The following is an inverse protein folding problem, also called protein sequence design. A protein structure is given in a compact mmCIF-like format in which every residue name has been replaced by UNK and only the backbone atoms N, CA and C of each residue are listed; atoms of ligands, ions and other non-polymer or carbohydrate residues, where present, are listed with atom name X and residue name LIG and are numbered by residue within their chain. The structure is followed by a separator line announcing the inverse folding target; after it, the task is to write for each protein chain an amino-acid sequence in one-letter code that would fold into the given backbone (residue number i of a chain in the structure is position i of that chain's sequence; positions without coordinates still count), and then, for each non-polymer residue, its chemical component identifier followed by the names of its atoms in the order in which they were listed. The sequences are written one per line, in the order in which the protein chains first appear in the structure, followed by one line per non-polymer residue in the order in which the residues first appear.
data_IF_545407081425
#
_entry.id   IF_545407081425
#
_cell.length_a   1.000
_cell.length_b   1.000
_cell.length_c   1.000
_cell.angle_alpha   90.00
_cell.angle_beta   90.00
_cell.angle_gamma   90.00
#
_symmetry.space_group_name_H-M   'P 1'
#
loop_
_entity.id
_entity.type
_entity.pdbx_description
1 polymer ?
#
# COMPACT_ATOMS: atom_id res chain seq x y z
N UNK A 1 29.27 21.43 -22.21
CA UNK A 1 29.57 22.35 -21.25
C UNK A 1 28.44 22.37 -19.96
N UNK A 2 28.70 20.98 -18.93
CA UNK A 2 27.87 20.49 -18.46
C UNK A 2 28.51 19.89 -17.02
N UNK A 3 29.29 20.90 -16.50
CA UNK A 3 30.34 20.62 -15.62
C UNK A 3 30.47 20.56 -13.86
N UNK A 4 28.71 21.36 -13.32
CA UNK A 4 28.68 21.80 -12.23
C UNK A 4 27.13 21.53 -12.12
N UNK A 5 26.68 20.36 -12.44
CA UNK A 5 26.00 19.58 -11.53
C UNK A 5 26.00 18.82 -10.19
N UNK A 6 26.35 19.02 -9.20
CA UNK A 6 26.67 18.68 -8.28
C UNK A 6 25.53 17.95 -7.63
N UNK A 7 25.81 16.52 -7.52
CA UNK A 7 25.24 15.34 -6.86
C UNK A 7 24.59 15.42 -5.76
N UNK A 8 25.17 15.99 -4.74
CA UNK A 8 24.95 16.58 -3.50
C UNK A 8 24.15 17.46 -3.51
N UNK A 9 23.47 18.25 -4.37
CA UNK A 9 22.36 19.50 -4.09
C UNK A 9 21.00 18.26 -4.26
N UNK A 10 20.41 19.09 -3.04
CA UNK A 10 18.99 18.46 -2.71
C UNK A 10 18.21 18.77 -4.18
N UNK A 11 17.28 17.51 -4.89
CA UNK A 11 16.67 18.14 -5.97
C UNK A 11 15.58 19.43 -5.68
N UNK A 12 15.45 21.03 -6.47
CA UNK A 12 14.63 21.71 -5.80
C UNK A 12 13.12 21.20 -6.29
N UNK A 13 12.70 20.91 -5.63
CA UNK A 13 11.22 20.77 -5.42
C UNK A 13 10.45 21.85 -6.64
N UNK A 14 9.53 21.78 -7.52
CA UNK A 14 9.10 22.94 -7.81
C UNK A 14 8.36 23.26 -6.55
N UNK A 15 7.53 24.62 -6.83
CA UNK A 15 6.72 25.53 -5.93
C UNK A 15 4.83 24.99 -6.15
N UNK A 16 4.64 24.37 -7.69
CA UNK A 16 3.31 23.94 -7.31
C UNK A 16 3.41 22.31 -6.84
N UNK A 17 4.09 21.47 -7.05
CA UNK A 17 4.14 20.40 -6.48
C UNK A 17 4.34 20.33 -4.79
N UNK A 18 4.96 21.42 -4.77
CA UNK A 18 5.41 21.47 -2.85
C UNK A 18 3.75 22.01 -2.54
N UNK A 19 2.73 22.45 -3.03
CA UNK A 19 1.54 23.15 -2.99
C UNK A 19 0.63 22.15 -2.73
N UNK A 20 0.85 21.26 -4.35
CA UNK A 20 -0.21 19.90 -3.81
C UNK A 20 0.39 18.94 -2.79
N UNK A 21 1.95 18.76 -2.99
CA UNK A 21 2.10 17.74 -1.35
C UNK A 21 1.67 18.26 0.04
N UNK A 22 1.22 19.59 0.23
CA UNK A 22 0.89 20.40 1.62
C UNK A 22 -0.33 20.39 1.17
N UNK A 23 -1.82 20.50 0.20
CA UNK A 23 -3.02 19.97 0.14
C UNK A 23 -3.21 18.84 0.39
N UNK A 24 -2.71 17.95 0.17
CA UNK A 24 -2.48 16.10 -0.16
C UNK A 24 -2.12 16.04 1.44
N UNK A 25 -1.44 16.57 2.24
CA UNK A 25 -1.41 16.71 3.64
C UNK A 25 -2.08 17.01 4.39
N UNK A 26 -2.74 17.94 4.24
CA UNK A 26 -3.59 18.57 4.70
C UNK A 26 -5.26 17.75 5.04
N UNK A 27 -5.28 16.91 3.38
CA UNK A 27 -6.51 16.40 3.06
C UNK A 27 -6.35 15.31 4.71
N UNK A 28 -5.29 14.77 4.37
CA UNK A 28 -4.73 13.17 5.10
C UNK A 28 -4.98 13.47 6.76
N UNK A 29 -4.38 14.74 7.02
CA UNK A 29 -4.13 14.80 8.52
C UNK A 29 -5.96 15.26 9.22
N UNK A 30 -6.78 16.02 7.94
CA UNK A 30 -7.90 15.82 8.70
C UNK A 30 -8.75 14.49 8.21
N UNK A 31 -8.52 13.54 7.53
CA UNK A 31 -9.53 12.65 7.13
C UNK A 31 -8.48 11.73 8.34
N UNK A 32 -7.57 11.64 8.82
CA UNK A 32 -7.30 10.93 9.87
C UNK A 32 -7.95 11.43 11.11
N UNK A 33 -8.53 12.58 11.35
CA UNK A 33 -9.27 13.01 12.84
C UNK A 33 -10.69 13.21 12.47
N UNK A 34 -10.88 13.10 11.54
CA UNK A 34 -12.86 13.30 11.19
C UNK A 34 -12.95 12.28 10.42
N UNK A 35 -12.72 11.56 9.79
CA UNK A 35 -13.16 10.02 9.16
C UNK A 35 -12.66 9.03 9.63
N UNK A 36 -13.45 7.41 9.41
CA UNK A 36 -13.45 6.18 9.85
C UNK A 36 -12.07 5.90 9.31
N UNK A 37 -11.29 5.34 9.98
CA UNK A 37 -9.64 4.84 10.23
C UNK A 37 -9.96 3.84 8.79
N UNK A 38 -10.67 2.91 9.08
CA UNK A 38 -10.50 1.86 7.94
C UNK A 38 -10.53 2.70 6.35
N UNK A 39 -11.67 3.35 6.71
CA UNK A 39 -12.06 4.28 4.99
C UNK A 39 -10.95 4.80 4.87
N UNK A 40 -10.36 5.86 5.90
CA UNK A 40 -8.58 6.19 5.46
C UNK A 40 -7.81 5.39 4.98
N UNK A 41 -7.27 4.10 5.72
CA UNK A 41 -6.23 2.92 5.25
C UNK A 41 -6.86 2.39 4.14
N UNK A 42 -7.95 2.31 3.54
CA UNK A 42 -8.60 1.57 2.29
C UNK A 42 -7.93 2.40 1.33
N UNK A 43 -8.05 4.08 0.92
CA UNK A 43 -7.76 5.17 -0.06
C UNK A 43 -5.83 5.27 0.16
N UNK A 44 -5.52 4.99 1.33
CA UNK A 44 -4.19 4.85 1.30
C UNK A 44 -3.52 3.68 0.69
N UNK A 45 -4.12 2.60 0.67
CA UNK A 45 -2.95 1.61 0.21
C UNK A 45 -3.13 1.12 -0.98
N UNK A 46 -3.47 1.87 -1.75
CA UNK A 46 -3.22 1.81 -3.84
C UNK A 46 -1.71 2.68 -3.72
N UNK A 47 -1.74 3.59 -3.13
CA UNK A 47 -0.29 3.74 -3.27
C UNK A 47 1.04 4.20 -2.04
N UNK A 48 1.00 2.89 -1.33
CA UNK A 48 1.38 2.79 -0.45
C UNK A 48 2.53 1.52 -0.83
N UNK A 49 3.94 1.40 0.01
CA UNK A 49 4.69 0.36 -0.43
C UNK A 49 4.57 -0.86 -0.32
N UNK A 50 4.92 -1.93 -1.03
CA UNK A 50 5.04 -2.86 -1.03
C UNK A 50 5.11 -3.64 -0.22
N UNK A 51 6.23 -3.59 0.78
CA UNK A 51 6.36 -3.95 2.10
C UNK A 51 4.95 -3.55 2.92
N UNK A 52 4.30 -2.32 3.23
CA UNK A 52 3.41 -2.37 3.93
C UNK A 52 2.25 -2.93 3.70
N UNK A 53 2.22 -3.12 1.84
CA UNK A 53 0.93 -3.65 1.60
C UNK A 53 0.60 -5.19 2.10
N UNK A 54 1.84 -5.75 2.11
CA UNK A 54 2.11 -6.88 2.41
C UNK A 54 2.17 -7.14 3.89
N UNK A 55 2.20 -6.37 5.03
CA UNK A 55 2.03 -6.19 6.37
C UNK A 55 0.33 -6.31 6.36
N UNK A 56 -0.02 -5.22 5.43
CA UNK A 56 -1.91 -5.06 5.82
C UNK A 56 -2.35 -6.39 5.73
N UNK A 57 -1.65 -6.88 4.67
CA UNK A 57 -2.24 -8.04 3.80
C UNK A 57 -2.27 -9.70 5.22
N UNK A 58 -1.74 -9.71 5.85
CA UNK A 58 -0.91 -10.47 6.47
C UNK A 58 -1.70 -10.11 7.94
N UNK A 59 -1.66 -8.66 8.54
CA UNK A 59 -2.28 -8.84 9.83
C UNK A 59 -3.30 -7.50 10.31
N UNK A 60 -3.51 -6.73 9.27
CA UNK A 60 -4.89 -5.65 9.36
C UNK A 60 -5.87 -6.14 10.05
N UNK A 61 -6.26 -5.52 11.23
CA UNK A 61 -7.44 -5.40 11.63
C UNK A 61 -8.68 -5.69 11.12
N UNK A 62 -8.80 -4.38 10.20
CA UNK A 62 -10.13 -4.01 9.32
C UNK A 62 -10.02 -5.67 8.03
N UNK A 63 -11.06 -6.17 8.57
CA UNK A 63 -10.80 -7.04 7.22
C UNK A 63 -11.28 -6.68 5.59
N UNK A 64 -11.83 -5.37 5.78
CA UNK A 64 -11.70 -4.82 4.43
C UNK A 64 -10.41 -4.41 3.59
N UNK A 65 -9.54 -3.87 4.53
CA UNK A 65 -8.17 -3.27 4.44
C UNK A 65 -7.55 -4.40 3.94
N UNK A 66 -7.68 -5.79 4.68
CA UNK A 66 -6.56 -7.12 4.34
C UNK A 66 -7.17 -7.78 3.42
N UNK A 67 -8.22 -7.74 2.81
CA UNK A 67 -8.43 -8.34 1.15
C UNK A 67 -8.28 -7.87 0.00
N UNK A 68 -8.74 -5.90 0.47
CA UNK A 68 -7.84 -5.24 -0.51
C UNK A 68 -6.19 -4.93 -0.43
N UNK A 69 -5.65 -5.50 0.52
CA UNK A 69 -4.50 -5.56 0.20
C UNK A 69 -3.53 -6.83 -0.12
N UNK A 70 -4.43 -8.05 0.15
CA UNK A 70 -4.15 -9.20 -0.76
C UNK A 70 -4.42 -8.99 -2.03
N UNK A 71 -5.75 -8.48 -2.75
CA UNK A 71 -6.01 -8.57 -4.05
C UNK A 71 -4.73 -7.30 -4.89
N UNK A 72 -4.22 -6.43 -4.46
CA UNK A 72 -3.14 -5.72 -4.81
C UNK A 72 -1.59 -6.74 -4.49
N UNK A 73 -1.28 -7.54 -3.74
CA UNK A 73 -0.29 -8.00 -4.14
C UNK A 73 0.18 -8.84 -5.34
N UNK A 74 1.32 -8.91 -5.65
CA UNK A 74 2.24 -8.93 -6.88
C UNK A 74 3.58 -10.07 -6.94
N UNK A 75 3.46 -10.41 -7.92
CA UNK A 75 4.67 -11.85 -8.36
C UNK A 75 5.83 -11.92 -7.23
N UNK A 76 6.77 -10.64 -6.92
CA UNK A 76 7.25 -10.73 -5.34
C UNK A 76 6.84 -11.37 -4.25
N UNK A 77 5.48 -10.87 -4.12
CA UNK A 77 4.84 -10.95 -2.63
C UNK A 77 3.98 -13.23 -2.98
N UNK A 78 4.57 -13.64 -3.56
CA UNK A 78 3.91 -15.45 -3.74
C UNK A 78 4.16 -15.59 -1.93
N UNK A 79 5.64 -15.49 -1.80
CA UNK A 79 6.03 -16.06 -0.42
C UNK A 79 4.59 -15.68 0.57
N UNK A 80 4.62 -14.26 0.73
CA UNK A 80 3.23 -13.62 1.70
C UNK A 80 1.60 -14.35 1.17
N UNK A 81 1.15 -14.61 0.28
CA UNK A 81 0.26 -14.93 0.00
C UNK A 81 0.21 -16.38 0.28
N UNK A 82 1.46 -17.40 -0.09
CA UNK A 82 1.50 -18.53 0.73
C UNK A 82 1.23 -18.84 1.97
N UNK A 83 2.15 -17.67 2.85
CA UNK A 83 2.23 -17.58 4.07
C UNK A 83 0.49 -17.54 4.94
N UNK A 84 0.15 -16.85 4.17
CA UNK A 84 -1.70 -15.76 4.77
C UNK A 84 -2.76 -17.77 4.01
N UNK A 85 -2.27 -18.61 3.39
CA UNK A 85 -2.81 -19.68 3.54
C UNK A 85 -2.83 -20.54 4.33
N UNK A 86 -1.11 -20.78 4.58
CA UNK A 86 -0.57 -21.62 5.57
C UNK A 86 -0.88 -21.01 7.41
N UNK A 87 -1.43 -19.85 7.59
CA UNK A 87 -1.96 -19.28 8.91
C UNK A 87 -3.24 -19.48 9.36
N UNK A 88 -3.84 -19.58 8.14
CA UNK A 88 -5.46 -19.22 8.48
C UNK A 88 -6.09 -20.30 7.08
N UNK A 89 -6.04 -21.73 6.70
CA UNK A 89 -6.62 -22.57 6.12
C UNK A 89 -8.25 -21.97 5.70
N UNK A 90 -9.03 -21.98 6.79
CA UNK A 90 -10.28 -22.15 6.53
C UNK A 90 -11.21 -20.83 6.44
N UNK A 91 -10.03 -18.89 6.24
CA UNK A 91 -10.78 -18.40 6.22
C UNK A 91 -10.68 -18.05 4.43
N UNK A 92 -11.76 -16.39 5.26
CA UNK A 92 -11.62 -15.85 3.96
C UNK A 92 -10.79 -15.26 3.12
N UNK A 93 -9.95 -14.62 3.98
CA UNK A 93 -8.18 -14.33 3.57
C UNK A 93 -7.40 -15.24 3.01
N UNK A 94 -7.60 -16.64 3.02
CA UNK A 94 -6.70 -17.93 2.70
C UNK A 94 -7.69 -17.83 0.76
N UNK A 95 -9.03 -17.98 1.14
CA UNK A 95 -9.46 -18.43 -0.47
C UNK A 95 -9.56 -16.96 -1.09
N UNK A 96 -9.31 -15.57 -0.82
CA UNK A 96 -8.94 -14.48 -1.59
C UNK A 96 -7.24 -14.36 -1.98
N UNK A 97 -6.72 -15.10 -1.05
CA UNK A 97 -4.70 -15.24 -1.31
C UNK A 97 -4.61 -16.29 -2.59
N UNK A 98 -5.45 -17.87 -2.16
CA UNK A 98 -5.33 -18.68 -3.16
C UNK A 98 -6.18 -17.88 -4.64
N UNK A 99 -6.98 -17.18 -4.58
CA UNK A 99 -7.68 -16.98 -5.64
C UNK A 99 -6.46 -15.76 -6.34
N UNK A 100 -5.73 -15.44 -5.50
CA UNK A 100 -4.49 -14.07 -5.92
C UNK A 100 -3.31 -15.19 -6.78
N UNK A 101 -3.03 -16.10 -5.99
CA UNK A 101 -1.74 -17.11 -6.13
C UNK A 101 -2.14 -17.35 -7.69
N UNK A 102 -3.99 -17.85 -7.79
CA UNK A 102 -4.36 -18.59 -9.29
C UNK A 102 -4.19 -17.36 -10.71
N UNK A 103 -4.40 -16.07 -10.08
CA UNK A 103 -4.21 -14.93 -11.34
C UNK A 103 -2.69 -14.55 -11.35
N UNK A 104 -2.04 -14.69 -10.59
CA UNK A 104 -0.64 -14.80 -10.87
C UNK A 104 0.55 -15.68 -11.43
N UNK A 105 -0.18 -16.87 -11.39
CA UNK A 105 0.17 -18.16 -11.97
C UNK A 105 -0.19 -18.30 -13.95
N UNK A 106 -1.48 -17.47 -14.07
CA UNK A 106 -2.00 -17.24 -15.52
C UNK A 106 -0.79 -16.17 -16.43
#
# INVERSE_FOLDING_TARGET
MACCDDPTEPKKLDRRELIRLQEQYGELVRDLFTEDPERVILKLLNGTSPYLTELAALDAHHASVRLRAIALLENASVAVLQQIVAKQPDSEFAAAAQARLAQLQR
#
